data_IF_848594220176
#
_entry.id   IF_848594220176
#
_cell.length_a   1.000
_cell.length_b   1.000
_cell.length_c   1.000
_cell.angle_alpha   90.00
_cell.angle_beta   90.00
_cell.angle_gamma   90.00
#
_symmetry.space_group_name_H-M   'P 1'
#
loop_
_entity.id
_entity.type
_entity.pdbx_description
1 polymer ?
#
# COMPACT_ATOMS: atom_id res chain seq x y z
N UNK A 1 5.42 24.62 4.25
CA UNK A 1 4.78 25.44 3.54
C UNK A 1 5.29 26.50 2.01
N UNK A 2 6.12 26.97 2.76
CA UNK A 2 6.87 27.77 1.72
C UNK A 2 7.45 27.31 0.28
N UNK A 3 8.26 26.05 0.71
CA UNK A 3 8.48 25.02 -0.48
C UNK A 3 7.83 24.31 -1.20
N UNK A 4 6.67 23.97 -0.87
CA UNK A 4 5.66 23.16 -0.72
C UNK A 4 4.46 24.78 -2.21
N UNK A 5 4.55 25.55 -1.93
CA UNK A 5 4.06 26.72 -2.40
C UNK A 5 4.43 27.27 -3.54
N UNK A 6 6.09 26.78 -3.70
CA UNK A 6 6.80 27.13 -4.64
C UNK A 6 6.71 26.11 -5.46
N UNK A 7 6.89 25.22 -5.26
CA UNK A 7 6.50 24.01 -6.19
C UNK A 7 5.36 23.67 -6.71
N UNK A 8 4.35 24.34 -6.16
CA UNK A 8 2.67 24.10 -7.00
C UNK A 8 2.40 25.43 -7.62
N UNK A 9 3.34 26.91 -7.58
CA UNK A 9 3.33 27.83 -8.27
C UNK A 9 2.50 28.64 -7.83
N UNK A 10 2.04 28.76 -6.86
CA UNK A 10 1.24 29.69 -6.19
C UNK A 10 1.68 30.14 -4.85
N UNK A 11 1.25 31.38 -4.33
CA UNK A 11 1.51 32.04 -2.98
C UNK A 11 1.89 31.26 -2.28
N UNK A 12 2.64 31.38 -0.98
CA UNK A 12 2.37 30.62 0.44
C UNK A 12 1.13 31.08 1.59
N UNK A 13 0.37 32.07 1.25
CA UNK A 13 -0.78 32.58 1.57
C UNK A 13 -1.98 31.77 1.06
N UNK A 14 -2.09 31.60 0.10
CA UNK A 14 -3.18 30.91 -0.62
C UNK A 14 -2.90 29.69 0.19
N UNK A 15 -1.89 28.87 0.71
CA UNK A 15 -1.94 27.66 0.70
C UNK A 15 -2.23 27.15 2.41
N UNK A 16 -2.14 29.06 2.99
CA UNK A 16 -2.68 28.92 4.33
C UNK A 16 -4.27 29.10 4.26
N UNK A 17 -4.82 29.11 3.15
CA UNK A 17 -6.63 29.71 3.53
C UNK A 17 -7.00 27.94 3.13
N UNK A 18 -6.11 27.36 2.53
CA UNK A 18 -6.98 25.39 2.19
C UNK A 18 -6.41 24.57 3.70
N UNK A 19 -4.93 24.73 3.97
CA UNK A 19 -4.47 24.47 4.89
C UNK A 19 -4.21 24.99 6.19
N UNK A 20 -4.62 25.39 7.32
CA UNK A 20 -4.09 25.71 8.81
C UNK A 20 -2.97 25.38 9.10
N UNK A 21 -2.07 24.47 8.55
CA UNK A 21 -0.94 24.39 8.89
C UNK A 21 -0.16 22.88 8.02
N UNK A 22 1.14 22.82 7.94
CA UNK A 22 2.13 21.92 7.54
C UNK A 22 1.59 20.58 7.73
N UNK A 23 1.47 20.50 8.96
CA UNK A 23 0.75 19.29 9.69
C UNK A 23 -0.26 18.90 8.86
N UNK A 24 -1.65 19.55 9.13
CA UNK A 24 -3.10 19.46 8.85
C UNK A 24 -2.83 18.94 6.90
N UNK A 25 -2.13 19.73 6.17
CA UNK A 25 -1.48 19.43 4.83
C UNK A 25 -1.27 18.30 4.57
N UNK A 26 -0.26 17.57 5.38
CA UNK A 26 0.33 16.37 4.90
C UNK A 26 -0.89 15.18 5.10
N UNK A 27 -1.18 15.06 6.50
CA UNK A 27 -2.30 14.66 7.41
C UNK A 27 -3.31 14.37 5.87
N UNK A 28 -3.74 15.48 5.28
CA UNK A 28 -5.30 15.34 4.34
C UNK A 28 -4.73 14.33 2.98
N UNK A 29 -3.42 15.10 2.60
CA UNK A 29 -2.47 14.18 1.67
C UNK A 29 -2.37 13.27 1.56
N UNK A 30 -2.34 12.85 2.75
CA UNK A 30 -1.86 11.35 3.42
C UNK A 30 -3.66 10.35 3.09
N UNK A 31 -4.24 10.66 3.51
CA UNK A 31 -6.30 10.52 3.38
C UNK A 31 -6.47 10.13 2.01
N UNK A 32 -6.16 11.40 0.88
CA UNK A 32 -6.16 11.57 -0.03
C UNK A 32 -5.39 10.88 -0.95
N UNK A 33 -4.45 10.37 -0.76
CA UNK A 33 -3.60 9.23 -1.24
C UNK A 33 -3.87 7.82 -1.09
N UNK A 34 -4.37 7.67 0.35
CA UNK A 34 -4.35 6.33 0.85
C UNK A 34 -6.12 6.15 0.14
N UNK A 35 -6.93 7.14 0.21
CA UNK A 35 -8.18 6.67 -0.90
C UNK A 35 -8.41 6.30 -1.94
N UNK A 36 -7.24 7.12 -2.97
CA UNK A 36 -7.28 6.89 -4.36
C UNK A 36 -6.25 5.09 -4.54
N UNK A 37 -5.93 5.20 -3.32
CA UNK A 37 -5.04 3.66 -3.71
C UNK A 37 -5.93 2.74 -3.73
N UNK A 38 -6.88 3.05 -2.61
CA UNK A 38 -8.04 1.87 -2.38
C UNK A 38 -8.91 1.68 -3.39
N UNK A 39 -9.28 2.93 -4.16
CA UNK A 39 -9.90 3.18 -5.41
C UNK A 39 -9.38 1.99 -6.22
N UNK A 40 -8.40 2.50 -6.71
CA UNK A 40 -7.95 1.62 -7.64
C UNK A 40 -7.17 0.20 -7.49
N UNK A 41 -7.59 -0.47 -6.25
CA UNK A 41 -7.31 -1.50 -5.91
C UNK A 41 -8.67 -2.64 -5.65
N UNK A 42 -10.03 -1.62 -5.53
CA UNK A 42 -11.42 -2.24 -4.85
C UNK A 42 -11.55 -3.34 -6.30
N UNK A 43 -11.41 -2.96 -7.16
CA UNK A 43 -12.06 -4.18 -8.31
C UNK A 43 -10.45 -5.56 -8.49
N UNK A 44 -9.71 -5.62 -8.11
CA UNK A 44 -8.76 -6.87 -7.65
C UNK A 44 -9.06 -8.28 -7.02
N UNK A 45 -9.85 -7.89 -6.64
CA UNK A 45 -10.51 -8.75 -5.71
C UNK A 45 -11.58 -9.84 -6.17
N UNK A 46 -12.12 -10.76 -6.62
CA UNK A 46 -12.88 -11.85 -6.61
C UNK A 46 -12.75 -13.01 -5.22
N UNK A 47 -14.02 -12.56 -4.26
CA UNK A 47 -14.31 -13.25 -3.41
C UNK A 47 -14.36 -15.25 -3.77
N UNK A 48 -14.99 -15.39 -5.10
CA UNK A 48 -15.55 -16.29 -5.46
C UNK A 48 -14.02 -17.32 -5.37
N UNK A 49 -13.09 -16.76 -5.99
CA UNK A 49 -11.44 -17.36 -6.62
C UNK A 49 -10.83 -18.15 -5.20
N UNK A 50 -9.75 -19.07 -5.56
CA UNK A 50 -8.95 -19.34 -4.47
C UNK A 50 -8.43 -18.80 -3.85
N UNK A 51 -8.13 -18.70 -2.85
CA UNK A 51 -7.01 -17.79 -1.64
C UNK A 51 -5.72 -17.21 -2.36
N UNK A 52 -5.10 -18.14 -3.12
CA UNK A 52 -3.81 -17.95 -3.41
C UNK A 52 -4.30 -17.25 -5.06
N UNK A 53 -5.20 -17.25 -5.28
CA UNK A 53 -5.55 -16.72 -7.00
C UNK A 53 -6.24 -15.26 -6.46
N UNK A 54 -7.00 -14.98 -5.22
CA UNK A 54 -7.20 -13.37 -4.64
C UNK A 54 -5.76 -12.79 -4.03
N UNK A 55 -5.02 -13.45 -3.65
CA UNK A 55 -4.03 -13.20 -3.14
C UNK A 55 -2.52 -12.49 -4.50
N UNK A 56 -2.82 -13.14 -5.10
CA UNK A 56 -1.89 -12.93 -6.92
C UNK A 56 -2.53 -11.72 -7.40
N UNK A 57 -4.21 -11.71 -7.64
CA UNK A 57 -4.69 -10.53 -8.26
C UNK A 57 -4.51 -9.28 -7.71
N UNK A 58 -4.16 -9.29 -5.95
CA UNK A 58 -4.29 -8.30 -5.06
C UNK A 58 -3.03 -7.74 -5.11
N UNK A 59 -1.77 -8.68 -5.24
CA UNK A 59 -0.52 -8.44 -5.25
C UNK A 59 0.39 -7.64 -6.26
N UNK A 60 -0.36 -8.22 -7.66
CA UNK A 60 -0.06 -7.64 -8.85
C UNK A 60 -1.12 -6.03 -8.69
N UNK A 61 -2.28 -6.11 -8.63
CA UNK A 61 -2.47 -4.87 -8.28
C UNK A 61 -1.95 -3.79 -7.80
N UNK A 62 -1.58 -4.29 -6.58
CA UNK A 62 -0.46 -3.45 -5.80
C UNK A 62 1.13 -2.66 -6.20
N UNK A 63 1.35 -3.82 -6.96
CA UNK A 63 2.95 -3.68 -7.32
C UNK A 63 2.21 -2.71 -9.02
N UNK A 64 1.20 -3.01 -9.85
CA UNK A 64 0.97 -1.48 -10.98
C UNK A 64 1.07 -0.52 -9.97
N UNK A 65 -0.02 -0.25 -9.42
CA UNK A 65 -0.42 1.05 -8.76
C UNK A 65 0.84 1.73 -8.13
N UNK A 66 1.87 0.72 -7.63
CA UNK A 66 3.34 0.99 -7.00
C UNK A 66 3.97 1.74 -8.21
N UNK A 67 4.16 1.05 -9.65
CA UNK A 67 5.22 1.57 -9.70
C UNK A 67 4.59 2.62 -10.89
N UNK A 68 3.11 2.67 -11.06
CA UNK A 68 2.58 3.69 -11.65
C UNK A 68 2.75 5.10 -10.88
N UNK A 69 2.14 4.76 -9.67
CA UNK A 69 2.46 6.24 -9.38
C UNK A 69 3.34 6.31 -7.82
N UNK A 70 4.63 5.85 -7.96
CA UNK A 70 5.90 5.36 -7.33
C UNK A 70 5.92 6.87 -6.07
N UNK A 71 5.83 7.98 -6.67
CA UNK A 71 5.83 9.24 -5.46
C UNK A 71 4.97 9.08 -4.62
N UNK A 72 3.27 8.79 -5.07
CA UNK A 72 2.19 8.52 -4.26
C UNK A 72 2.62 7.53 -3.13
N UNK A 73 2.94 6.32 -3.80
CA UNK A 73 3.57 5.28 -2.67
C UNK A 73 4.46 5.33 -1.57
N UNK A 74 5.79 6.20 -1.88
CA UNK A 74 6.94 6.50 -1.00
C UNK A 74 6.68 7.50 -0.47
N UNK A 75 5.44 8.25 -0.63
CA UNK A 75 5.20 9.63 0.27
C UNK A 75 4.05 8.82 1.23
N UNK A 76 3.17 7.64 1.03
CA UNK A 76 2.38 6.76 1.74
C UNK A 76 3.29 6.29 3.08
N UNK A 77 4.68 5.86 2.74
CA UNK A 77 5.35 5.20 3.46
C UNK A 77 6.50 6.17 4.23
N UNK A 78 6.77 6.75 4.00
CA UNK A 78 7.69 8.06 4.38
C UNK A 78 6.47 8.58 5.51
N UNK A 79 5.53 8.89 5.33
CA UNK A 79 4.35 9.59 6.15
C UNK A 79 4.33 8.67 7.34
N UNK A 80 3.65 7.22 7.14
CA UNK A 80 3.58 6.26 7.88
C UNK A 80 4.48 6.16 8.71
N UNK A 81 5.39 6.48 8.74
CA UNK A 81 6.77 6.63 9.57
C UNK A 81 7.24 7.27 10.04
N UNK A 82 6.26 8.69 9.97
CA UNK A 82 6.16 9.68 10.65
C UNK A 82 5.95 9.90 12.08
N UNK A 83 5.81 11.08 12.88
CA UNK A 83 5.05 11.39 13.73
C UNK A 83 3.92 12.13 13.91
N UNK A 84 3.69 12.82 12.24
CA UNK A 84 2.06 12.81 11.96
C UNK A 84 1.06 11.71 11.78
N UNK A 85 1.65 10.54 11.81
CA UNK A 85 1.22 9.51 11.74
C UNK A 85 0.06 9.10 13.24
N UNK A 86 -0.91 9.51 13.16
CA UNK A 86 -1.85 9.48 14.61
C UNK A 86 -3.15 8.84 14.56
N UNK A 87 -3.85 9.29 15.56
CA UNK A 87 -4.63 8.61 15.97
C UNK A 87 -6.08 8.54 14.14
N UNK A 88 -6.62 9.10 13.65
CA UNK A 88 -6.96 9.74 12.57
C UNK A 88 -6.39 8.96 11.48
N UNK A 89 -4.90 8.92 11.13
CA UNK A 89 -4.38 8.75 9.87
C UNK A 89 -4.52 6.59 10.36
N UNK A 90 -4.51 6.06 11.36
CA UNK A 90 -4.35 5.12 12.33
C UNK A 90 -6.01 4.35 11.87
N UNK A 91 -7.11 5.00 12.48
CA UNK A 91 -8.48 4.60 12.24
C UNK A 91 -8.69 4.63 11.01
N UNK A 92 -8.09 5.34 9.95
CA UNK A 92 -8.71 5.10 8.92
C UNK A 92 -8.13 3.78 8.00
N UNK A 93 -7.03 3.77 8.26
CA UNK A 93 -5.80 2.88 7.69
C UNK A 93 -6.52 1.02 8.36
N UNK A 94 -6.87 1.28 9.76
CA UNK A 94 -7.64 0.29 10.31
C UNK A 94 -8.91 -0.35 9.51
N UNK A 95 -10.04 1.26 8.62
CA UNK A 95 -10.87 0.96 8.15
C UNK A 95 -11.07 0.47 6.78
N UNK A 96 -9.65 0.42 5.93
CA UNK A 96 -9.73 0.62 5.14
C UNK A 96 -8.82 -1.09 4.73
N UNK A 97 -8.39 -1.70 6.21
CA UNK A 97 -7.57 -3.20 5.84
C UNK A 97 -8.29 -3.97 6.30
N UNK A 98 -9.39 -3.99 7.06
CA UNK A 98 -10.92 -4.91 7.42
C UNK A 98 -10.29 -6.08 6.96
N UNK A 99 -11.02 -6.18 4.94
CA UNK A 99 -11.51 -6.75 4.27
C UNK A 99 -10.16 -7.99 3.94
N UNK A 100 -8.77 -7.37 3.81
CA UNK A 100 -7.38 -7.97 3.47
C UNK A 100 -6.92 -8.54 5.07
N UNK A 101 -7.43 -8.35 6.42
CA UNK A 101 -7.58 -8.90 7.45
C UNK A 101 -8.11 -9.92 7.57
N UNK A 102 -9.21 -9.97 7.38
CA UNK A 102 -10.07 -10.95 7.21
C UNK A 102 -9.84 -12.03 6.56
N UNK A 103 -9.73 -12.13 5.36
CA UNK A 103 -9.05 -12.78 4.33
C UNK A 103 -7.66 -13.46 4.70
N UNK A 104 -6.75 -12.85 5.33
CA UNK A 104 -5.78 -13.26 6.00
C UNK A 104 -5.91 -14.10 6.99
N UNK A 105 -6.79 -14.29 8.14
CA UNK A 105 -7.40 -14.80 8.87
C UNK A 105 -7.93 -15.32 8.96
N UNK A 106 -8.93 -15.72 7.62
CA UNK A 106 -9.70 -17.14 7.34
C UNK A 106 -8.52 -18.01 6.74
N UNK A 107 -7.38 -17.33 5.85
CA UNK A 107 -6.53 -18.59 5.27
C UNK A 107 -5.08 -19.13 6.28
N UNK A 108 -5.51 -18.31 7.52
CA UNK A 108 -4.89 -19.16 9.24
C UNK A 108 -5.91 -20.27 9.33
N UNK A 109 -7.02 -19.98 9.75
CA UNK A 109 -7.82 -20.83 10.77
C UNK A 109 -7.99 -22.08 8.82
N UNK A 110 -7.51 -21.74 8.28
CA UNK A 110 -8.35 -23.09 7.31
C UNK A 110 -6.50 -23.38 6.86
N UNK A 111 -5.95 -23.61 7.99
CA UNK A 111 -4.35 -23.96 7.53
C UNK A 111 -3.83 -23.86 5.69
N UNK A 112 -4.16 -22.78 5.39
CA UNK A 112 -3.89 -22.59 4.10
C UNK A 112 -2.44 -21.58 4.29
N UNK A 113 -2.42 -20.74 5.13
CA UNK A 113 -1.47 -19.50 5.67
C UNK A 113 -1.02 -19.95 7.20
N UNK A 114 0.35 -19.38 7.14
CA UNK A 114 1.25 -19.91 8.31
C UNK A 114 0.69 -19.26 9.95
N UNK A 115 0.74 -20.04 10.84
CA UNK A 115 0.20 -20.10 12.38
C UNK A 115 0.55 -19.21 12.83
N UNK A 116 0.81 -17.42 11.96
CA UNK A 116 1.40 -16.31 12.90
C UNK A 116 0.19 -15.72 12.95
N UNK A 117 0.62 -14.06 13.97
CA UNK A 117 -0.08 -12.89 13.67
C UNK A 117 -0.43 -12.71 12.46
N UNK A 118 -1.66 -12.02 12.18
CA UNK A 118 -2.07 -11.92 10.81
C UNK A 118 -1.29 -10.14 10.74
N UNK A 119 -1.13 -9.63 11.60
CA UNK A 119 -0.25 -8.36 11.38
C UNK A 119 1.26 -9.08 10.50
N UNK A 120 1.89 -9.92 10.96
CA UNK A 120 3.26 -10.17 10.33
C UNK A 120 3.13 -10.71 8.67
N UNK A 121 2.00 -11.60 8.47
CA UNK A 121 1.37 -11.57 7.51
C UNK A 121 1.21 -10.51 6.36
N UNK A 122 0.72 -9.90 6.89
CA UNK A 122 -0.08 -8.68 6.24
C UNK A 122 1.37 -7.66 5.89
N UNK A 123 2.47 -7.68 7.04
CA UNK A 123 3.48 -6.89 6.45
C UNK A 123 4.58 -7.62 5.36
N UNK A 124 4.56 -8.55 6.04
CA UNK A 124 5.45 -9.38 4.66
C UNK A 124 4.89 -9.45 3.14
N UNK A 125 3.38 -9.82 3.46
CA UNK A 125 3.11 -9.50 1.99
C UNK A 125 3.18 -7.88 1.42
N UNK A 126 2.59 -7.00 2.17
CA UNK A 126 3.21 -5.80 1.25
C UNK A 126 4.47 -5.19 1.25
N UNK A 127 5.26 -5.79 2.52
CA UNK A 127 6.95 -5.56 1.96
C UNK A 127 7.16 -6.44 0.73
N UNK A 128 7.14 -7.36 0.35
CA UNK A 128 7.30 -7.99 -1.19
C UNK A 128 6.79 -7.38 -2.09
N UNK A 129 5.45 -6.60 -2.20
CA UNK A 129 5.30 -6.08 -3.24
C UNK A 129 6.26 -4.64 -3.52
N UNK A 130 6.46 -3.77 -2.19
CA UNK A 130 7.67 -2.59 -2.44
C UNK A 130 8.90 -3.27 -2.63
N UNK A 131 9.10 -4.35 -2.18
CA UNK A 131 10.72 -4.81 -2.75
C UNK A 131 10.99 -4.91 -4.38
N UNK A 132 9.86 -5.96 -4.60
CA UNK A 132 9.59 -6.11 -6.22
C UNK A 132 9.57 -5.01 -6.60
N UNK A 133 8.42 -3.71 -6.56
CA UNK A 133 8.56 -2.34 -7.63
C UNK A 133 9.92 -2.01 -7.13
N UNK A 134 10.74 -1.91 -6.54
CA UNK A 134 12.08 -0.99 -6.19
C UNK A 134 13.01 -1.94 -6.80
N UNK A 135 13.22 -3.26 -7.30
CA UNK A 135 13.99 -3.75 -7.90
C UNK A 135 13.87 -3.52 -9.30
N UNK A 136 12.43 -3.48 -9.83
CA UNK A 136 12.15 -3.64 -11.40
C UNK A 136 12.68 -1.83 -11.74
N UNK A 137 12.05 -0.61 -10.41
CA UNK A 137 12.29 0.76 -11.08
C UNK A 137 14.20 0.64 -11.08
N UNK A 138 14.71 -0.01 -9.99
CA UNK A 138 16.12 -0.02 -10.35
C UNK A 138 16.57 -0.47 -11.66
N UNK A 139 15.87 -1.09 -12.36
CA UNK A 139 16.71 -2.13 -13.51
C UNK A 139 17.23 -3.53 -12.96
N UNK A 140 17.14 -3.92 -11.82
CA UNK A 140 17.67 -5.21 -11.34
C UNK A 140 16.80 -5.94 -11.69
N UNK A 141 15.75 -5.96 -11.80
CA UNK A 141 14.69 -6.93 -12.58
C UNK A 141 13.76 -6.43 -13.29
N UNK A 142 13.78 -7.42 -14.23
CA UNK A 142 12.92 -7.04 -15.76
C UNK A 142 11.11 -6.41 -15.26
N UNK A 143 10.61 -5.83 -15.70
CA UNK A 143 9.45 -5.31 -15.74
C UNK A 143 8.28 -6.32 -16.74
N UNK A 144 8.29 -8.20 -16.15
CA UNK A 144 8.39 -9.37 -17.09
C UNK A 144 6.86 -9.96 -16.64
N UNK A 145 5.93 -10.72 -17.42
CA UNK A 145 5.05 -11.82 -16.26
C UNK A 145 6.38 -12.48 -15.32
N UNK A 146 7.93 -13.22 -16.19
CA UNK A 146 8.09 -14.61 -15.41
C UNK A 146 8.54 -13.79 -13.93
N UNK A 147 9.42 -12.96 -14.18
CA UNK A 147 9.66 -11.92 -12.89
C UNK A 147 8.51 -11.44 -12.01
N UNK A 148 7.45 -10.83 -12.25
CA UNK A 148 6.26 -10.61 -11.64
C UNK A 148 5.62 -12.14 -10.63
N UNK A 149 5.66 -13.38 -11.80
CA UNK A 149 5.17 -14.46 -11.06
C UNK A 149 6.04 -15.22 -9.99
N UNK A 150 7.70 -15.33 -10.54
CA UNK A 150 8.78 -15.04 -9.35
C UNK A 150 8.70 -14.34 -7.92
N UNK A 151 8.15 -13.07 -8.17
CA UNK A 151 8.14 -12.21 -6.84
C UNK A 151 6.87 -12.57 -6.17
N UNK A 152 6.04 -13.02 -6.84
CA UNK A 152 4.72 -13.50 -6.03
C UNK A 152 5.01 -14.89 -5.32
N UNK A 153 5.01 -15.73 -6.09
CA UNK A 153 5.82 -16.92 -5.59
C UNK A 153 6.65 -17.21 -4.11
N UNK A 154 7.68 -16.24 -4.44
CA UNK A 154 8.13 -15.89 -3.05
C UNK A 154 7.51 -15.16 -1.75
N UNK A 155 6.41 -14.13 -2.07
CA UNK A 155 6.19 -13.91 -1.57
C UNK A 155 4.66 -14.77 -0.62
N UNK A 156 4.16 -15.65 -1.88
CA UNK A 156 3.31 -16.53 -1.58
C UNK A 156 3.84 -17.83 -0.49
N UNK A 157 5.06 -18.07 -0.72
CA UNK A 157 6.06 -19.24 -0.44
C UNK A 157 6.20 -18.87 1.24
N UNK A 158 6.87 -17.66 1.33
CA UNK A 158 6.66 -17.12 2.69
C UNK A 158 5.24 -17.00 3.49
N UNK A 159 4.27 -16.93 3.01
CA UNK A 159 3.06 -16.93 3.83
C UNK A 159 2.28 -18.47 4.12
N UNK A 160 2.32 -19.76 2.96
CA UNK A 160 1.68 -20.47 3.07
C UNK A 160 2.17 -21.16 4.18
N UNK A 161 1.09 -22.11 4.90
CA UNK A 161 1.19 -22.99 5.71
C UNK A 161 2.70 -24.61 5.30
#
# INVERSE_FOLDING_TARGET
MSDIARAAGIATATLYVYYPSKDELLVQLYEQAKTSTAHRLMHAYDPKAPLRARARAVWLAMLHNRLAHFAEASFQEQFAASPWFRERSQRMVASTMVAFSEALDEGRRHEVLKNVPVALLAANFIASVREAARLIRAGDLPDDEASRAAAFAMCWDALKA
#
